data_IF_350893598150
#
_entry.id   IF_350893598150
#
_cell.length_a   1.000
_cell.length_b   1.000
_cell.length_c   1.000
_cell.angle_alpha   90.00
_cell.angle_beta   90.00
_cell.angle_gamma   90.00
#
_symmetry.space_group_name_H-M   'P 1'
#
loop_
_entity.id
_entity.type
_entity.pdbx_description
1 polymer ?
#
# COMPACT_ATOMS: atom_id res chain seq x y z
N UNK A 1 46.08 -19.37 39.14
CA UNK A 1 45.42 -20.45 39.32
C UNK A 1 44.43 -20.02 37.97
N UNK A 2 45.09 -20.87 36.64
CA UNK A 2 44.23 -20.27 35.41
C UNK A 2 43.17 -20.90 35.07
N UNK A 3 41.42 -20.54 34.97
CA UNK A 3 40.35 -21.42 34.66
C UNK A 3 40.39 -21.82 33.38
N UNK A 4 40.57 -23.02 33.18
CA UNK A 4 40.88 -23.89 32.34
C UNK A 4 39.28 -23.63 31.14
N UNK A 5 39.34 -22.29 30.45
CA UNK A 5 38.00 -22.87 30.21
C UNK A 5 37.41 -23.78 28.70
N UNK A 6 37.01 -24.44 28.72
CA UNK A 6 36.23 -26.24 28.09
C UNK A 6 35.94 -24.35 26.58
N UNK A 7 36.58 -24.59 25.47
CA UNK A 7 36.03 -24.22 24.07
C UNK A 7 34.95 -25.28 23.82
N UNK A 8 33.80 -24.48 24.11
CA UNK A 8 32.25 -25.09 23.62
C UNK A 8 32.57 -25.58 22.42
N UNK A 9 32.48 -26.52 21.94
CA UNK A 9 32.85 -26.84 20.10
C UNK A 9 32.02 -25.96 19.42
N UNK A 10 32.57 -25.54 18.34
CA UNK A 10 31.68 -25.14 17.22
C UNK A 10 30.42 -25.89 16.84
N UNK A 11 29.31 -25.90 17.30
CA UNK A 11 27.55 -26.19 17.02
C UNK A 11 27.49 -25.06 16.15
N UNK A 12 27.23 -25.43 14.59
CA UNK A 12 27.06 -24.42 14.15
C UNK A 12 25.12 -24.03 14.64
N UNK A 13 24.67 -22.79 14.93
CA UNK A 13 24.00 -22.34 15.45
C UNK A 13 22.81 -22.26 14.10
N UNK A 14 22.15 -23.47 14.24
CA UNK A 14 20.69 -23.84 13.37
C UNK A 14 19.64 -23.04 13.67
N UNK A 15 19.12 -22.13 12.99
CA UNK A 15 18.11 -21.38 13.58
C UNK A 15 16.41 -22.27 13.62
N UNK A 16 15.90 -22.47 14.58
CA UNK A 16 14.51 -23.25 14.75
C UNK A 16 13.40 -22.70 13.19
N UNK A 17 12.91 -23.37 12.89
CA UNK A 17 12.35 -23.87 11.18
C UNK A 17 11.23 -22.45 11.46
N UNK A 18 10.35 -22.27 12.91
CA UNK A 18 9.80 -21.31 12.80
C UNK A 18 10.33 -19.84 12.58
N UNK A 19 11.38 -19.51 12.60
CA UNK A 19 12.22 -18.15 11.90
C UNK A 19 12.08 -17.93 10.72
N UNK A 20 12.46 -19.03 9.65
CA UNK A 20 12.24 -19.07 8.42
C UNK A 20 10.51 -18.70 8.22
N UNK A 21 9.72 -19.72 8.66
CA UNK A 21 8.35 -19.52 8.45
C UNK A 21 7.87 -17.51 8.91
N UNK A 22 8.15 -17.05 9.89
CA UNK A 22 8.02 -15.87 10.13
C UNK A 22 8.79 -15.12 9.33
N UNK A 23 9.95 -14.78 8.37
CA UNK A 23 10.21 -14.34 7.61
C UNK A 23 9.82 -14.71 6.45
N UNK A 24 9.56 -15.54 5.93
CA UNK A 24 8.79 -16.17 4.83
C UNK A 24 7.24 -15.42 4.82
N UNK A 25 6.65 -15.24 6.00
CA UNK A 25 5.14 -14.09 5.77
C UNK A 25 5.70 -13.36 6.02
N UNK A 26 7.03 -12.26 6.88
CA UNK A 26 7.19 -11.15 6.11
C UNK A 26 7.81 -10.74 4.91
N UNK A 27 8.24 -11.83 4.23
CA UNK A 27 8.82 -11.28 3.01
C UNK A 27 7.34 -11.03 2.04
N UNK A 28 6.62 -12.03 2.23
CA UNK A 28 4.89 -12.20 1.23
C UNK A 28 5.03 -10.83 1.69
N UNK A 29 4.48 -10.49 2.80
CA UNK A 29 3.55 -9.49 2.79
C UNK A 29 4.24 -8.26 2.28
N UNK A 30 5.92 -7.92 2.48
CA UNK A 30 6.18 -7.01 1.90
C UNK A 30 6.64 -6.58 0.29
N UNK A 31 6.24 -8.04 -0.38
CA UNK A 31 6.12 -8.68 -1.94
C UNK A 31 4.66 -7.63 -2.12
N UNK A 32 3.55 -7.78 -1.42
CA UNK A 32 2.06 -7.31 -1.25
C UNK A 32 2.29 -6.33 -1.30
N UNK A 33 3.17 -5.41 -0.39
CA UNK A 33 3.14 -4.00 -0.47
C UNK A 33 3.54 -3.58 -1.62
N UNK A 34 4.77 -3.52 -2.29
CA UNK A 34 4.95 -3.49 -3.09
C UNK A 34 3.84 -3.41 -4.30
N UNK A 35 3.18 -4.68 -4.33
CA UNK A 35 2.67 -5.14 -5.53
C UNK A 35 0.78 -3.82 -5.46
N UNK A 36 0.62 -3.40 -4.26
CA UNK A 36 0.02 -2.72 -4.23
C UNK A 36 -0.20 -1.19 -4.41
N UNK A 37 0.95 -0.73 -4.44
CA UNK A 37 1.48 0.36 -4.45
C UNK A 37 1.68 0.63 -6.18
N UNK A 38 1.97 -0.88 -6.81
CA UNK A 38 1.96 -0.96 -8.27
C UNK A 38 0.08 -0.44 -8.71
N UNK A 39 -0.68 -1.52 -8.19
CA UNK A 39 -1.92 -1.76 -8.53
C UNK A 39 -2.81 -1.04 -8.12
N UNK A 40 -3.47 0.23 -9.05
CA UNK A 40 -4.26 0.72 -8.34
C UNK A 40 -5.85 -0.14 -8.27
N UNK A 41 -6.11 0.18 -6.98
CA UNK A 41 -7.12 -0.75 -6.50
C UNK A 41 -8.04 0.19 -5.61
N UNK A 42 -9.50 0.20 -5.57
CA UNK A 42 -10.40 1.06 -4.55
C UNK A 42 -11.04 0.02 -3.67
N UNK A 43 -10.81 -0.55 -2.48
CA UNK A 43 -11.64 -1.19 -1.62
C UNK A 43 -13.09 -0.84 -1.17
N UNK A 44 -13.89 -2.18 -1.51
CA UNK A 44 -15.24 -1.73 -1.57
C UNK A 44 -15.52 -1.44 0.50
N UNK A 45 -16.65 -0.36 0.72
CA UNK A 45 -16.64 -0.21 2.12
C UNK A 45 -16.78 -1.47 3.05
N UNK A 46 -17.27 -2.79 2.60
CA UNK A 46 -17.64 -3.90 2.92
C UNK A 46 -16.85 -4.52 3.08
N UNK A 47 -15.29 -4.64 2.15
CA UNK A 47 -14.52 -5.84 2.21
C UNK A 47 -13.30 -4.84 3.15
N UNK A 48 -13.07 -3.27 2.97
CA UNK A 48 -12.56 -2.74 3.85
C UNK A 48 -12.55 -2.80 5.55
N UNK A 49 -13.63 -2.57 6.29
CA UNK A 49 -14.43 -2.85 7.52
C UNK A 49 -13.82 -4.20 7.43
N UNK A 50 -13.93 -5.26 6.87
CA UNK A 50 -13.95 -6.54 7.27
C UNK A 50 -12.44 -6.76 7.33
N UNK A 51 -11.70 -6.35 6.22
CA UNK A 51 -9.78 -6.49 5.88
C UNK A 51 -9.58 -5.69 7.36
N UNK A 52 -9.85 -4.07 7.88
CA UNK A 52 -9.01 -3.30 9.21
C UNK A 52 -9.54 -4.15 10.22
N UNK A 53 -10.42 -5.05 10.67
CA UNK A 53 -10.81 -5.99 11.61
C UNK A 53 -9.95 -6.92 11.76
N UNK A 54 -9.69 -7.68 10.03
CA UNK A 54 -8.63 -8.94 10.15
C UNK A 54 -6.80 -8.54 10.29
N UNK A 55 -7.25 -7.50 9.61
CA UNK A 55 -5.44 -7.13 10.44
C UNK A 55 -5.11 -6.71 11.53
N UNK A 56 -6.04 -6.08 12.12
CA UNK A 56 -6.28 -6.13 13.81
C UNK A 56 -5.56 -7.28 14.65
N UNK A 57 -6.39 -7.95 14.28
CA UNK A 57 -6.20 -9.91 14.55
C UNK A 57 -4.67 -10.17 14.36
N UNK A 58 -4.82 -10.52 12.99
CA UNK A 58 -3.02 -10.40 12.35
C UNK A 58 -1.83 -9.65 13.13
N UNK A 59 -2.14 -8.80 13.28
CA UNK A 59 -1.01 -7.96 14.22
C UNK A 59 -0.78 -7.87 15.36
N UNK A 60 -1.75 -8.49 16.31
CA UNK A 60 -1.79 -9.46 17.17
C UNK A 60 -0.85 -10.50 17.27
N UNK A 61 -1.49 -11.46 16.69
CA UNK A 61 -0.68 -12.45 16.19
C UNK A 61 0.93 -12.73 15.68
N UNK A 62 0.92 -11.70 14.75
CA UNK A 62 2.42 -11.52 14.22
C UNK A 62 3.39 -10.67 15.21
N UNK A 63 2.61 -9.84 15.90
CA UNK A 63 3.47 -9.25 17.41
C UNK A 63 3.90 -9.83 18.30
N UNK A 64 3.04 -10.81 18.52
CA UNK A 64 2.99 -11.89 19.96
C UNK A 64 3.97 -12.73 19.35
N UNK A 65 4.17 -13.27 18.20
CA UNK A 65 4.87 -14.54 17.81
C UNK A 65 6.21 -13.72 17.49
N UNK A 66 6.21 -12.62 17.43
CA UNK A 66 7.80 -11.54 17.47
C UNK A 66 8.34 -11.53 18.91
N UNK A 67 7.64 -11.40 19.62
CA UNK A 67 7.95 -11.06 20.99
C UNK A 67 8.49 -12.65 21.47
N UNK A 68 7.66 -13.65 21.49
CA UNK A 68 8.14 -14.83 21.52
C UNK A 68 9.82 -15.20 20.93
N UNK A 69 9.95 -15.04 19.70
CA UNK A 69 10.87 -15.53 19.18
C UNK A 69 12.41 -14.65 19.97
N UNK A 70 11.76 -13.62 20.49
CA UNK A 70 13.06 -12.70 21.29
C UNK A 70 13.22 -13.38 22.66
N UNK A 71 12.30 -13.93 23.45
CA UNK A 71 12.32 -14.30 24.48
C UNK A 71 13.40 -15.49 24.50
N UNK A 72 13.80 -16.47 24.27
CA UNK A 72 14.26 -17.80 24.36
C UNK A 72 15.74 -17.52 24.28
N UNK A 73 16.55 -15.86 24.33
CA UNK A 73 18.14 -15.88 24.01
C UNK A 73 18.06 -14.02 24.79
N UNK A 74 18.06 -13.81 25.83
CA UNK A 74 18.22 -12.45 26.28
C UNK A 74 19.61 -12.46 26.69
N UNK A 75 20.82 -13.63 26.79
CA UNK A 75 22.24 -13.51 26.89
C UNK A 75 22.94 -13.06 26.06
N UNK A 76 22.13 -13.19 24.43
CA UNK A 76 23.16 -12.63 23.22
C UNK A 76 22.44 -11.29 22.84
N UNK A 77 20.99 -11.00 22.85
CA UNK A 77 20.69 -9.66 22.54
C UNK A 77 21.20 -8.40 23.39
N UNK A 78 21.10 -9.10 25.01
CA UNK A 78 22.10 -7.85 26.01
C UNK A 78 23.15 -7.42 25.60
N UNK A 79 24.35 -7.74 24.44
CA UNK A 79 25.55 -7.03 24.34
C UNK A 79 25.07 -6.28 23.06
N UNK A 80 24.14 -6.27 22.05
CA UNK A 80 23.88 -5.35 20.99
C UNK A 80 22.94 -4.34 21.49
N UNK A 81 21.53 -4.98 22.47
CA UNK A 81 20.44 -4.21 22.64
C UNK A 81 20.86 -2.96 23.77
N UNK A 82 21.27 -1.94 23.94
CA UNK A 82 21.38 -0.96 25.01
C UNK A 82 19.35 -0.99 25.06
N UNK A 83 19.25 -1.02 26.96
CA UNK A 83 18.01 -0.47 27.00
C UNK A 83 17.09 0.02 26.05
N UNK A 84 17.88 1.49 25.54
CA UNK A 84 16.85 2.26 24.89
C UNK A 84 16.33 1.26 23.81
N UNK A 85 16.81 0.68 22.80
CA UNK A 85 16.55 -0.03 21.71
C UNK A 85 15.84 -0.86 21.73
N UNK A 86 15.46 -1.65 23.21
CA UNK A 86 14.43 -3.04 23.29
C UNK A 86 13.33 -2.41 23.12
N UNK A 87 13.30 -0.96 23.96
CA UNK A 87 11.87 -0.60 23.62
C UNK A 87 11.56 0.22 22.89
N UNK A 88 12.58 0.34 21.79
CA UNK A 88 12.05 1.08 20.57
C UNK A 88 11.77 -0.09 19.15
N UNK A 89 12.85 -1.70 19.68
CA UNK A 89 11.89 -2.66 18.83
C UNK A 89 10.48 -3.45 19.53
N UNK A 90 9.92 -3.19 20.45
CA UNK A 90 8.99 -3.39 21.00
C UNK A 90 7.69 -2.62 20.36
N UNK A 91 7.94 -1.30 20.81
CA UNK A 91 7.10 -0.53 20.23
C UNK A 91 6.93 -0.48 18.49
N UNK A 92 7.79 -0.41 18.24
CA UNK A 92 7.60 -0.38 16.27
C UNK A 92 6.98 -1.72 16.33
N UNK A 93 7.42 -2.81 16.09
CA UNK A 93 6.99 -4.36 15.71
C UNK A 93 5.63 -4.37 15.31
N UNK A 94 4.81 -3.41 16.53
CA UNK A 94 3.21 -3.93 16.10
C UNK A 94 2.90 -2.47 14.83
N UNK A 95 3.73 -1.41 15.00
CA UNK A 95 3.12 -0.27 13.98
C UNK A 95 3.31 -1.14 12.71
N UNK A 96 4.81 -1.93 12.59
CA UNK A 96 5.05 -2.13 11.71
C UNK A 96 4.18 -3.16 10.30
N UNK A 97 3.68 -4.25 11.66
CA UNK A 97 3.24 -5.30 11.31
C UNK A 97 1.95 -4.68 11.10
N UNK A 98 1.25 -4.10 11.75
CA UNK A 98 -0.27 -3.31 11.39
C UNK A 98 0.44 -2.27 9.97
N UNK A 99 1.05 -1.38 9.55
CA UNK A 99 0.77 -0.91 8.31
C UNK A 99 1.46 -1.88 7.09
N UNK A 100 2.03 -2.79 7.28
CA UNK A 100 2.48 -4.08 5.94
C UNK A 100 0.99 -5.09 6.17
N UNK A 101 0.63 -5.02 7.37
CA UNK A 101 -0.95 -6.06 6.84
C UNK A 101 -1.93 -5.59 6.43
N UNK A 102 -2.02 -3.77 6.92
CA UNK A 102 -3.13 -2.85 6.58
C UNK A 102 -3.13 -3.11 4.81
N UNK A 103 -1.98 -2.45 4.28
CA UNK A 103 -1.51 -2.59 2.84
C UNK A 103 -1.73 -3.64 1.92
N UNK A 104 -1.34 -4.84 2.79
CA UNK A 104 -1.26 -5.84 1.89
C UNK A 104 -2.81 -6.59 1.45
N UNK A 105 -3.22 -6.56 2.77
CA UNK A 105 -4.48 -7.24 2.93
C UNK A 105 -5.73 -6.49 2.50
N UNK A 106 -6.17 -5.31 3.03
CA UNK A 106 -6.80 -4.18 2.17
C UNK A 106 -6.69 -3.99 0.63
N UNK A 107 -5.53 -4.17 -0.14
CA UNK A 107 -5.42 -3.42 -1.50
C UNK A 107 -4.94 -4.83 -2.19
N UNK A 108 -3.76 -5.43 -1.55
CA UNK A 108 -3.20 -6.63 -2.32
C UNK A 108 -4.04 -7.68 -2.72
N UNK A 109 -4.71 -8.68 -1.48
CA UNK A 109 -5.53 -9.60 -1.49
C UNK A 109 -6.90 -9.07 -1.91
N UNK A 110 -6.81 -8.14 -1.58
CA UNK A 110 -8.47 -7.30 -2.26
C UNK A 110 -8.38 -7.43 -3.85
N UNK A 111 -7.54 -7.22 -3.84
CA UNK A 111 -7.13 -6.60 -5.75
C UNK A 111 -6.96 -8.33 -6.04
N UNK A 112 -6.36 -9.20 -5.85
CA UNK A 112 -5.69 -10.38 -6.25
C UNK A 112 -7.52 -11.21 -6.03
N UNK A 113 -7.99 -11.23 -5.16
CA UNK A 113 -9.37 -11.78 -4.67
C UNK A 113 -10.32 -11.06 -5.78
N UNK A 114 -10.63 -9.89 -6.28
CA UNK A 114 -11.08 -9.06 -7.23
C UNK A 114 -11.14 -9.77 -8.20
N UNK A 115 -10.21 -10.36 -8.91
CA UNK A 115 -9.70 -11.04 -10.11
C UNK A 115 -10.60 -11.62 -10.87
N UNK A 116 -11.39 -12.71 -9.67
CA UNK A 116 -11.77 -13.81 -10.17
C UNK A 116 -13.35 -13.61 -10.01
N UNK A 117 -13.93 -12.67 -9.77
CA UNK A 117 -15.05 -12.37 -9.69
C UNK A 117 -15.65 -11.16 -10.29
N UNK A 118 -14.89 -10.40 -11.11
CA UNK A 118 -14.51 -8.75 -11.71
C UNK A 118 -15.47 -9.21 -12.87
N UNK A 119 -16.30 -7.55 -13.24
CA UNK A 119 -17.14 -7.36 -14.27
C UNK A 119 -16.90 -5.62 -14.73
N UNK A 120 -16.99 -5.58 -15.89
CA UNK A 120 -16.30 -4.74 -16.31
C UNK A 120 -17.39 -3.47 -15.86
N UNK A 121 -16.68 -2.25 -15.21
CA UNK A 121 -17.30 -1.01 -15.04
C UNK A 121 -16.63 0.03 -14.89
N UNK A 122 -17.31 1.45 -15.14
CA UNK A 122 -17.29 2.58 -15.69
C UNK A 122 -17.60 3.49 -14.16
N UNK A 123 -16.63 4.33 -13.66
CA UNK A 123 -16.88 5.60 -12.75
C UNK A 123 -16.82 6.74 -13.48
N UNK A 124 -17.87 7.61 -13.45
CA UNK A 124 -17.69 8.94 -14.09
C UNK A 124 -17.11 9.82 -12.97
N UNK A 125 -15.93 10.32 -12.96
CA UNK A 125 -15.44 11.27 -11.63
C UNK A 125 -15.67 12.87 -12.50
N UNK A 126 -15.48 13.94 -11.29
CA UNK A 126 -14.69 15.27 -12.19
C UNK A 126 -13.51 15.20 -11.33
N UNK A 127 -12.35 15.00 -11.87
CA UNK A 127 -10.72 15.70 -11.26
C UNK A 127 -10.30 16.88 -11.07
N UNK A 128 -9.25 17.24 -10.73
CA UNK A 128 -8.78 18.10 -10.38
C UNK A 128 -7.68 18.02 -10.57
N UNK A 129 -6.89 18.62 -11.31
CA UNK A 129 -5.59 19.00 -11.52
C UNK A 129 -4.76 19.41 -10.62
N UNK A 130 -3.97 18.91 -10.20
CA UNK A 130 -2.88 19.47 -9.07
C UNK A 130 -1.45 19.29 -9.47
N UNK A 131 -0.57 20.32 -8.49
CA UNK A 131 0.70 20.21 -9.10
C UNK A 131 1.52 20.35 -7.78
N UNK A 132 2.32 19.38 -7.41
CA UNK A 132 3.31 19.63 -6.07
C UNK A 132 4.41 18.98 -6.46
N UNK A 133 5.63 19.91 -6.27
CA UNK A 133 6.56 19.81 -5.54
C UNK A 133 7.20 18.72 -5.25
N UNK A 134 7.26 17.51 -5.10
CA UNK A 134 7.88 16.33 -4.64
C UNK A 134 8.95 15.88 -5.21
N UNK A 135 10.11 15.55 -4.13
CA UNK A 135 11.17 14.95 -5.05
C UNK A 135 11.26 13.52 -4.74
N UNK A 136 9.51 12.50 -4.67
CA UNK A 136 9.48 11.38 -4.29
C UNK A 136 8.17 11.19 -4.67
N UNK A 137 7.78 10.75 -6.30
CA UNK A 137 6.38 9.74 -7.21
C UNK A 137 6.23 11.67 -7.77
N UNK A 138 5.40 11.21 -8.41
CA UNK A 138 5.01 12.43 -9.30
C UNK A 138 4.56 13.91 -8.81
N UNK A 139 5.53 14.98 -9.64
CA UNK A 139 4.80 16.36 -9.77
C UNK A 139 3.50 16.75 -10.10
N UNK A 140 2.91 15.80 -11.10
CA UNK A 140 1.47 16.47 -11.86
C UNK A 140 0.89 15.38 -12.11
N UNK A 141 -0.37 15.69 -11.26
CA UNK A 141 -1.18 14.46 -10.68
C UNK A 141 -2.75 14.93 -10.41
N UNK A 142 -3.88 13.84 -11.20
CA UNK A 142 -5.12 14.29 -11.78
C UNK A 142 -5.43 13.66 -9.81
N UNK A 143 -6.37 14.58 -9.14
CA UNK A 143 -7.01 14.01 -7.68
C UNK A 143 -8.53 14.19 -7.83
N UNK A 144 -9.03 12.90 -8.04
CA UNK A 144 -10.60 13.14 -7.73
C UNK A 144 -11.15 12.38 -6.51
N UNK A 145 -12.94 12.61 -6.06
CA UNK A 145 -12.94 12.16 -5.31
C UNK A 145 -13.69 10.51 -4.84
N UNK A 146 -13.72 9.79 -6.02
CA UNK A 146 -13.55 8.41 -6.46
C UNK A 146 -12.01 8.24 -5.95
N UNK A 147 -10.83 8.89 -6.00
CA UNK A 147 -9.76 7.96 -5.92
C UNK A 147 -9.27 8.45 -4.55
N UNK A 148 -9.80 8.85 -3.20
CA UNK A 148 -9.87 9.11 -2.28
C UNK A 148 -9.71 7.92 -1.70
N UNK A 149 -9.75 7.19 -1.90
CA UNK A 149 -9.88 5.33 -1.31
C UNK A 149 -8.97 4.65 -2.05
N UNK A 150 -8.50 4.97 -3.00
CA UNK A 150 -7.59 4.34 -4.01
C UNK A 150 -5.81 4.02 -2.98
N UNK A 151 -5.17 3.35 -3.36
CA UNK A 151 -3.94 3.55 -3.18
C UNK A 151 -3.29 2.99 -4.89
N UNK A 152 -1.87 3.89 -5.31
CA UNK A 152 -2.51 5.37 -4.51
C UNK A 152 -3.45 5.99 -4.86
N UNK A 153 -4.08 7.54 -4.25
CA UNK A 153 -4.81 8.55 -4.39
C UNK A 153 -5.17 9.60 -5.21
N UNK A 154 -4.06 8.60 -6.30
CA UNK A 154 -3.95 10.03 -7.33
C UNK A 154 -3.80 9.41 -8.57
N UNK A 155 -3.57 9.82 -9.49
CA UNK A 155 -3.02 9.52 -10.99
C UNK A 155 -2.11 10.23 -11.92
N UNK A 156 -1.08 9.98 -11.64
CA UNK A 156 -0.21 10.54 -12.16
C UNK A 156 0.07 10.76 -13.80
N UNK A 157 -0.19 12.06 -14.00
CA UNK A 157 0.08 12.30 -15.79
C UNK A 157 1.32 13.09 -16.10
N UNK A 158 1.43 12.68 -17.48
CA UNK A 158 2.81 13.63 -18.15
C UNK A 158 2.56 15.44 -17.70
N UNK A 159 3.70 15.97 -17.83
CA UNK A 159 4.15 17.15 -17.71
C UNK A 159 3.36 17.83 -19.28
N UNK A 160 3.22 17.49 -20.43
CA UNK A 160 2.68 17.52 -21.42
C UNK A 160 1.25 17.57 -21.46
N UNK A 161 0.44 16.75 -20.73
CA UNK A 161 -0.99 16.43 -20.60
C UNK A 161 -1.09 17.60 -19.54
N UNK A 162 -0.27 17.45 -18.44
CA UNK A 162 -0.84 18.77 -17.26
C UNK A 162 -0.84 20.00 -18.07
N UNK A 163 -0.15 20.62 -18.70
CA UNK A 163 0.00 22.31 -19.34
C UNK A 163 -1.24 22.07 -20.69
N UNK A 164 -1.87 21.30 -21.23
CA UNK A 164 -2.85 21.24 -22.18
C UNK A 164 -4.20 20.98 -21.23
N UNK A 165 -4.20 20.22 -20.19
CA UNK A 165 -5.52 19.94 -19.07
C UNK A 165 -5.93 21.33 -18.63
N UNK A 166 -7.26 21.75 -18.63
CA UNK A 166 -7.68 22.49 -17.65
C UNK A 166 -7.77 22.20 -16.13
N UNK A 167 -8.20 23.37 -15.81
CA UNK A 167 -7.88 23.18 -13.82
C UNK A 167 -9.36 21.71 -13.18
N UNK A 168 -10.19 21.44 -13.97
CA UNK A 168 -11.16 20.43 -13.38
C UNK A 168 -11.27 19.74 -14.65
N UNK A 169 -11.40 18.50 -14.80
CA UNK A 169 -11.75 17.41 -15.90
C UNK A 169 -12.42 16.42 -15.62
N UNK A 170 -14.13 16.06 -16.75
CA UNK A 170 -14.56 14.69 -16.46
C UNK A 170 -14.00 14.25 -16.64
N UNK A 171 -13.59 12.48 -15.74
CA UNK A 171 -13.05 11.19 -16.44
C UNK A 171 -14.14 10.02 -16.64
N UNK A 172 -13.71 9.31 -17.03
CA UNK A 172 -14.24 7.88 -17.04
C UNK A 172 -13.20 7.22 -16.40
N UNK A 173 -13.67 6.44 -15.41
CA UNK A 173 -12.32 4.95 -14.77
C UNK A 173 -12.87 3.91 -15.00
N UNK A 174 -11.95 3.35 -15.84
CA UNK A 174 -12.31 2.31 -16.54
C UNK A 174 -11.65 1.12 -15.45
N UNK A 175 -12.35 -0.08 -15.40
CA UNK A 175 -11.69 -0.97 -15.00
C UNK A 175 -12.74 -2.22 -14.82
N UNK A 176 -12.75 -2.71 -13.73
CA UNK A 176 -13.36 -4.42 -13.28
C UNK A 176 -13.57 -3.53 -11.85
N UNK A 177 -15.10 -4.22 -11.43
CA UNK A 177 -15.82 -4.44 -10.52
C UNK A 177 -15.80 -5.43 -9.93
N UNK A 178 -15.58 -5.57 -8.21
CA UNK A 178 -15.92 -7.20 -7.44
C UNK A 178 -16.41 -6.69 -6.35
N UNK A 179 -17.36 -8.20 -5.33
CA UNK A 179 -17.38 -7.53 -4.19
C UNK A 179 -16.55 -6.68 -3.40
N UNK A 180 -15.62 -7.33 -3.99
CA UNK A 180 -13.95 -6.73 -2.40
C UNK A 180 -13.38 -5.07 -2.93
N UNK A 181 -14.23 -4.60 -4.56
CA UNK A 181 -13.91 -3.52 -4.73
C UNK A 181 -13.79 -3.31 -6.14
N UNK A 182 -12.97 -2.48 -6.67
CA UNK A 182 -12.83 -1.88 -7.95
C UNK A 182 -11.31 -1.81 -7.95
N UNK A 183 -10.90 -2.21 -9.28
CA UNK A 183 -9.50 -2.37 -9.87
C UNK A 183 -9.75 -1.55 -10.84
N UNK A 184 -8.67 -0.17 -11.09
CA UNK A 184 -9.09 0.31 -12.42
C UNK A 184 -7.76 0.18 -13.36
N UNK A 185 -8.39 -0.06 -14.38
CA UNK A 185 -6.95 0.06 -15.39
C UNK A 185 -6.69 1.31 -16.42
N UNK A 186 -7.30 1.78 -16.66
CA UNK A 186 -7.16 3.03 -17.08
C UNK A 186 -8.15 4.05 -16.83
N UNK A 187 -7.97 5.56 -17.24
CA UNK A 187 -8.51 6.94 -17.16
C UNK A 187 -9.07 7.19 -19.05
N UNK A 188 -10.10 7.65 -18.78
CA UNK A 188 -10.62 8.33 -20.36
C UNK A 188 -10.78 9.29 -20.06
N UNK A 189 -10.33 10.55 -20.92
CA UNK A 189 -11.50 12.00 -20.81
C UNK A 189 -12.34 11.99 -21.42
N UNK A 190 -13.40 12.32 -20.77
CA UNK A 190 -14.96 13.00 -21.31
C UNK A 190 -14.96 14.85 -21.29
N UNK A 191 -14.40 14.60 -22.47
CA UNK A 191 -14.24 16.16 -22.98
C UNK A 191 -15.81 16.71 -22.93
N UNK A 192 -16.74 15.62 -23.77
CA UNK A 192 -18.32 16.38 -23.91
C UNK A 192 -18.61 16.92 -22.29
N UNK A 193 -18.53 16.06 -21.66
CA UNK A 193 -18.38 16.38 -20.23
C UNK A 193 -18.00 17.72 -19.38
N UNK A 194 -16.25 17.86 -20.08
CA UNK A 194 -15.78 18.74 -19.70
C UNK A 194 -16.01 20.68 -19.95
N UNK A 195 -16.23 19.98 -21.53
CA UNK A 195 -16.78 21.43 -22.06
C UNK A 195 -18.04 22.32 -21.10
N UNK A 196 -19.00 21.06 -21.03
CA UNK A 196 -20.27 21.51 -19.76
C UNK A 196 -19.55 22.23 -18.49
N UNK A 197 -18.34 21.90 -18.09
CA UNK A 197 -17.52 22.06 -16.87
C UNK A 197 -17.72 23.60 -17.06
N UNK A 198 -16.78 24.12 -18.02
CA UNK A 198 -16.63 25.50 -19.01
C UNK A 198 -17.13 26.25 -19.84
N UNK A 199 -18.69 26.51 -19.56
CA UNK A 199 -19.60 26.95 -20.28
C UNK A 199 -19.42 28.54 -21.21
N UNK A 200 -18.78 29.38 -20.32
CA UNK A 200 -18.45 30.89 -20.88
C UNK A 200 -16.88 30.84 -20.86
N UNK A 201 -16.02 29.90 -20.86
CA UNK A 201 -14.34 30.40 -21.86
C UNK A 201 -14.63 29.65 -23.47
N UNK A 202 -13.76 30.98 -23.76
CA UNK A 202 -13.59 30.56 -25.51
C UNK A 202 -12.01 29.74 -25.30
N UNK A 203 -12.24 28.61 -24.85
CA UNK A 203 -11.05 27.63 -24.91
C UNK A 203 -11.22 26.47 -26.26
N UNK A 204 -12.73 26.70 -26.89
CA UNK A 204 -12.54 26.23 -28.15
C UNK A 204 -11.32 26.01 -29.19
N UNK A 205 -10.30 26.94 -29.10
CA UNK A 205 -8.74 26.65 -29.84
C UNK A 205 -7.79 26.30 -29.50
N UNK A 206 -8.09 25.42 -28.53
CA UNK A 206 -6.84 25.24 -27.57
C UNK A 206 -6.81 23.26 -27.29
N UNK A 207 -7.79 22.87 -27.36
CA UNK A 207 -8.18 21.47 -27.43
C UNK A 207 -7.05 20.74 -28.55
N UNK A 208 -6.30 20.02 -28.66
CA UNK A 208 -5.56 18.64 -29.36
C UNK A 208 -7.00 17.90 -29.79
N UNK A 209 -7.03 18.10 -30.72
CA UNK A 209 -7.83 17.28 -31.81
C UNK A 209 -7.02 15.54 -32.15
#
# INVERSE_FOLDING_TARGET
MARNRKIIGNRLFTPPSYRWVFLGIFAILFALTIYAMAHQFIPSPTWYALSFKLNIGFTIIMASWFYYMLMPNPASLTEVYKRYYKWFVILSAPVIFYFLGYIAIIYSIGNIAGSFSSTPHIIHDVMQKQWIDSRRGCKTRLVGKSLQHALPPNFCITQTSFNHLPQEIAVRLVGQRSYFGFKLDHIEYDWEKTLKLYPSTLILTALPF
#
